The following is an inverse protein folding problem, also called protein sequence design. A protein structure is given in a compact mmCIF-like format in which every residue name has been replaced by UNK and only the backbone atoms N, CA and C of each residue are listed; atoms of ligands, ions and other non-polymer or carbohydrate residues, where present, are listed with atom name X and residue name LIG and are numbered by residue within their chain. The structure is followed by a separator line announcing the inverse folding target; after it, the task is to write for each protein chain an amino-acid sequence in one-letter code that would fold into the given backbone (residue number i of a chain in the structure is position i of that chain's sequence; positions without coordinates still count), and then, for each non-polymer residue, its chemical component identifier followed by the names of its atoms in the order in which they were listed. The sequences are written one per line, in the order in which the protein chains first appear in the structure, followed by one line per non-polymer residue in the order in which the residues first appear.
data_IF_543985382252
#
_entry.id   IF_543985382252
#
_cell.length_a   1.000
_cell.length_b   1.000
_cell.length_c   1.000
_cell.angle_alpha   90.00
_cell.angle_beta   90.00
_cell.angle_gamma   90.00
#
_symmetry.space_group_name_H-M   'P 1'
#
loop_
_entity.id
_entity.type
_entity.pdbx_description
1 polymer ?
#
# COMPACT_ATOMS: atom_id res chain seq x y z
N UNK A 1 8.26 -9.53 -11.29
CA UNK A 1 7.66 -8.97 -10.73
C UNK A 1 5.81 -8.95 -9.92
N UNK A 2 5.55 -8.19 -9.41
CA UNK A 2 4.25 -8.05 -8.73
C UNK A 2 3.72 -6.61 -9.05
N UNK A 3 2.00 -6.41 -8.92
CA UNK A 3 1.42 -5.16 -8.92
C UNK A 3 0.60 -5.47 -8.32
N UNK A 4 -0.06 -4.66 -7.34
CA UNK A 4 -0.84 -4.53 -6.15
C UNK A 4 -1.89 -3.15 -6.28
N UNK A 5 -2.79 -3.25 -6.81
CA UNK A 5 -3.73 -1.90 -7.07
C UNK A 5 -4.94 -2.03 -5.71
N UNK A 6 -5.17 -1.13 -5.33
CA UNK A 6 -5.91 -1.18 -4.43
C UNK A 6 -7.28 0.23 -5.16
N UNK A 7 -8.32 -0.17 -5.66
CA UNK A 7 -9.82 0.57 -6.02
C UNK A 7 -10.37 0.34 -5.15
N UNK A 8 -11.25 2.10 -5.01
CA UNK A 8 -12.09 1.92 -4.01
C UNK A 8 -13.40 1.68 -4.75
N UNK A 9 -14.13 1.14 -4.09
CA UNK A 9 -15.57 0.01 -4.63
C UNK A 9 -17.08 1.05 -4.04
N UNK A 10 -16.60 1.48 -2.84
CA UNK A 10 -17.59 1.74 -2.05
C UNK A 10 -17.18 2.64 -1.40
N UNK A 11 -17.64 3.73 0.01
CA UNK A 11 -17.06 4.88 0.60
C UNK A 11 -15.81 3.83 2.02
N UNK A 12 -16.24 2.57 2.11
CA UNK A 12 -16.48 1.75 2.73
C UNK A 12 -15.65 0.26 2.64
N UNK A 13 -15.57 -0.20 1.09
CA UNK A 13 -15.12 -1.53 0.27
C UNK A 13 -13.75 -1.01 -0.32
N UNK A 14 -13.08 -1.81 -0.53
CA UNK A 14 -11.91 -1.67 -1.45
C UNK A 14 -11.56 -2.75 -1.81
N UNK A 15 -11.15 -2.89 -3.58
CA UNK A 15 -11.14 -3.82 -4.14
C UNK A 15 -9.11 -3.94 -4.09
N UNK A 16 -8.73 -5.02 -3.52
CA UNK A 16 -7.22 -5.42 -3.91
C UNK A 16 -7.05 -6.11 -5.39
N UNK A 17 -6.50 -6.01 -6.12
CA UNK A 17 -5.79 -6.51 -7.21
C UNK A 17 -4.72 -6.40 -6.98
N UNK A 18 -4.20 -7.97 -7.12
CA UNK A 18 -3.00 -8.34 -7.03
C UNK A 18 -2.55 -9.37 -8.79
N UNK A 19 -1.61 -8.60 -9.38
CA UNK A 19 -1.01 -9.21 -10.79
C UNK A 19 0.59 -9.73 -10.32
N UNK A 20 0.97 -10.99 -10.31
CA UNK A 20 2.07 -11.41 -11.07
C UNK A 20 2.55 -11.94 -12.02
N UNK A 21 3.65 -10.88 -12.56
CA UNK A 21 4.36 -11.74 -13.73
C UNK A 21 6.08 -12.26 -13.90
N UNK A 22 6.34 -12.70 -14.48
CA UNK A 22 7.22 -13.47 -14.56
C UNK A 22 7.58 -13.71 -15.89
N UNK A 23 9.02 -14.00 -16.68
CA UNK A 23 9.32 -14.04 -18.13
C UNK A 23 9.67 -16.23 -18.18
N UNK A 24 10.07 -16.41 -17.14
CA UNK A 24 10.00 -17.73 -17.33
C UNK A 24 8.85 -18.86 -17.52
N UNK A 25 9.16 -19.20 -18.96
CA UNK A 25 8.15 -20.22 -19.03
C UNK A 25 7.55 -21.43 -18.45
N UNK A 26 8.50 -22.23 -17.93
CA UNK A 26 8.81 -23.01 -16.19
C UNK A 26 8.05 -22.65 -15.51
N UNK A 27 8.29 -21.51 -15.02
CA UNK A 27 7.65 -21.08 -13.54
C UNK A 27 6.34 -21.27 -13.71
N UNK A 28 5.95 -21.19 -14.83
CA UNK A 28 4.06 -21.67 -14.92
C UNK A 28 3.95 -22.98 -14.63
N UNK A 29 4.53 -24.01 -14.38
CA UNK A 29 4.27 -25.25 -13.80
C UNK A 29 3.83 -24.99 -12.14
N UNK A 30 4.46 -24.23 -11.59
CA UNK A 30 4.32 -23.80 -10.10
C UNK A 30 2.56 -23.22 -10.26
N UNK A 31 2.27 -22.54 -10.66
CA UNK A 31 1.26 -21.62 -10.78
C UNK A 31 -0.32 -21.94 -9.99
N UNK A 32 -0.49 -23.65 -9.93
CA UNK A 32 -1.06 -24.12 -8.98
C UNK A 32 -1.37 -24.03 -7.57
N UNK A 33 0.22 -23.80 -7.41
CA UNK A 33 1.01 -23.63 -5.49
C UNK A 33 1.40 -22.25 -5.55
N UNK A 34 1.33 -21.67 -6.54
CA UNK A 34 1.59 -20.39 -5.77
C UNK A 34 0.24 -19.29 -5.95
N UNK A 35 -0.84 -19.65 -6.84
CA UNK A 35 -2.31 -19.43 -6.78
C UNK A 35 -2.46 -19.88 -5.34
N UNK A 36 -2.62 -21.08 -4.69
CA UNK A 36 -2.67 -21.44 -3.12
C UNK A 36 -2.18 -20.62 -2.15
N UNK A 37 -0.71 -20.39 -2.08
CA UNK A 37 -0.20 -19.74 -1.80
C UNK A 37 -0.54 -17.86 -1.52
N UNK A 38 -0.55 -17.93 -2.62
CA UNK A 38 -1.40 -16.03 -2.79
C UNK A 38 -2.37 -15.78 -2.03
N UNK A 39 -3.25 -16.43 -2.49
CA UNK A 39 -4.63 -16.79 -1.63
C UNK A 39 -4.64 -16.68 -0.33
N UNK A 40 -3.76 -17.46 0.68
CA UNK A 40 -3.88 -17.69 1.86
C UNK A 40 -2.82 -16.55 2.80
N UNK A 41 -1.73 -16.12 1.89
CA UNK A 41 -1.04 -14.65 2.41
C UNK A 41 -1.80 -13.66 2.52
N UNK A 42 -2.48 -13.37 1.00
CA UNK A 42 -3.51 -12.27 0.82
C UNK A 42 -4.30 -12.22 1.74
N UNK A 43 -5.25 -13.50 2.21
CA UNK A 43 -6.09 -13.40 2.95
C UNK A 43 -5.64 -13.12 4.69
N UNK A 44 -4.46 -13.62 4.77
CA UNK A 44 -4.05 -12.92 6.07
C UNK A 44 -4.12 -11.42 6.17
N UNK A 45 -3.16 -10.97 5.47
CA UNK A 45 -3.07 -9.32 5.15
C UNK A 45 -4.34 -8.90 5.24
N UNK A 46 -5.50 -9.27 4.60
CA UNK A 46 -6.91 -8.94 4.54
C UNK A 46 -7.30 -8.82 5.84
N UNK A 47 -7.42 -9.96 6.63
CA UNK A 47 -7.92 -10.23 7.81
C UNK A 47 -6.93 -9.01 8.99
N UNK A 48 -5.95 -8.54 8.65
CA UNK A 48 -5.04 -7.88 9.32
C UNK A 48 -5.65 -6.59 8.86
N UNK A 49 -6.36 -5.84 8.08
CA UNK A 49 -6.36 -4.50 7.73
C UNK A 49 -7.85 -4.39 8.02
N UNK A 50 -8.44 -5.30 7.70
CA UNK A 50 -10.20 -5.58 8.45
C UNK A 50 -9.77 -5.32 10.09
N UNK A 51 -9.40 -6.01 11.17
CA UNK A 51 -8.93 -5.36 12.26
C UNK A 51 -8.51 -4.11 12.43
N UNK A 52 -7.57 -3.69 11.41
CA UNK A 52 -7.14 -2.64 12.04
C UNK A 52 -7.85 -1.29 11.48
N UNK A 53 -9.35 -1.65 10.74
CA UNK A 53 -10.18 -0.86 9.93
C UNK A 53 -10.94 -0.80 11.23
N UNK A 54 -11.69 -2.09 12.14
CA UNK A 54 -11.93 -2.33 13.26
C UNK A 54 -11.08 -1.02 14.46
N UNK A 55 -10.13 -1.13 14.85
CA UNK A 55 -9.33 0.16 15.59
C UNK A 55 -9.57 0.91 14.98
N UNK A 56 -9.46 1.44 14.30
CA UNK A 56 -9.47 2.92 13.89
C UNK A 56 -10.73 3.46 14.31
N UNK A 57 -12.20 2.75 14.64
CA UNK A 57 -13.59 3.43 15.38
C UNK A 57 -13.53 3.87 16.51
N UNK A 58 -11.97 3.13 17.30
CA UNK A 58 -11.68 3.86 18.56
C UNK A 58 -10.85 4.84 18.42
N UNK A 59 -10.40 5.86 17.71
CA UNK A 59 -9.35 6.85 16.88
C UNK A 59 -8.16 6.53 17.72
N UNK A 60 -7.39 4.63 17.38
CA UNK A 60 -6.20 5.50 18.34
C UNK A 60 -5.19 6.38 17.86
N UNK A 61 -4.02 6.97 18.32
CA UNK A 61 -3.10 7.79 17.58
C UNK A 61 -2.07 6.71 16.87
N UNK A 62 -1.90 7.22 15.73
CA UNK A 62 -1.52 6.23 14.58
C UNK A 62 -0.18 6.69 14.17
N UNK A 63 0.73 5.84 14.72
CA UNK A 63 1.75 6.04 15.13
C UNK A 63 3.00 6.05 14.22
N UNK A 64 3.00 6.62 13.22
CA UNK A 64 4.82 5.63 12.15
C UNK A 64 5.71 6.17 12.68
N UNK A 65 6.08 4.86 13.06
CA UNK A 65 7.63 4.42 14.10
C UNK A 65 8.62 4.52 12.97
N UNK A 66 9.30 5.24 13.52
CA UNK A 66 10.92 4.97 12.80
C UNK A 66 11.15 5.39 11.34
N UNK A 67 12.14 4.46 10.92
CA UNK A 67 12.76 4.80 9.92
C UNK A 67 12.14 3.04 8.36
N UNK A 68 11.36 2.47 9.07
CA UNK A 68 10.87 1.40 8.24
C UNK A 68 8.89 1.80 7.73
N UNK A 69 8.93 3.03 8.78
CA UNK A 69 7.67 3.25 7.71
C UNK A 69 7.74 4.74 7.00
N UNK A 70 8.91 5.02 6.75
CA UNK A 70 9.52 6.20 6.12
C UNK A 70 9.12 6.18 4.69
N UNK A 71 8.60 5.33 3.78
CA UNK A 71 7.56 5.02 2.92
C UNK A 71 6.51 5.63 2.92
N UNK A 72 5.26 5.03 3.97
CA UNK A 72 4.24 5.39 3.73
C UNK A 72 3.90 6.66 4.99
N UNK A 73 5.05 7.27 5.79
CA UNK A 73 5.19 8.89 5.94
C UNK A 73 5.00 9.72 4.25
N UNK A 74 6.31 9.70 3.69
CA UNK A 74 6.40 10.13 2.31
C UNK A 74 4.81 10.07 1.61
N UNK A 75 4.00 9.12 1.37
CA UNK A 75 3.12 8.77 0.52
C UNK A 75 2.16 10.13 1.38
N UNK A 76 1.86 9.83 2.68
CA UNK A 76 0.88 10.40 3.59
C UNK A 76 1.12 12.34 3.29
N UNK A 77 1.92 12.57 3.08
CA UNK A 77 2.72 13.90 2.98
C UNK A 77 2.04 14.28 1.36
N UNK A 78 3.26 13.32 0.91
CA UNK A 78 2.60 14.01 -1.09
C UNK A 78 0.64 13.92 -1.34
N UNK A 79 -0.03 12.76 -0.28
CA UNK A 79 -1.39 12.91 -0.37
C UNK A 79 -2.10 13.66 0.16
N UNK A 80 -1.92 14.87 1.34
CA UNK A 80 -2.01 15.57 2.15
C UNK A 80 -1.75 17.04 1.09
N UNK A 81 -0.54 16.83 1.15
CA UNK A 81 0.00 18.25 0.12
C UNK A 81 -1.38 18.57 -1.66
N UNK A 82 -1.43 17.03 -1.74
CA UNK A 82 -2.03 17.24 -3.24
C UNK A 82 -3.57 17.76 -3.04
N UNK A 83 -3.86 16.91 -1.84
CA UNK A 83 -5.66 17.65 -1.68
C UNK A 83 -5.64 19.00 -1.36
N UNK A 84 -4.77 19.58 -0.32
CA UNK A 84 -4.57 20.90 0.03
C UNK A 84 -4.24 21.80 -1.11
N UNK A 85 -3.50 21.19 -1.82
CA UNK A 85 -3.15 22.05 -3.36
C UNK A 85 -4.49 22.32 -4.05
N UNK A 86 -5.53 21.13 -4.46
CA UNK A 86 -6.64 20.65 -4.88
C UNK A 86 -7.42 21.90 -4.56
N UNK A 87 -7.77 21.59 -2.76
CA UNK A 87 -8.75 22.66 -2.37
C UNK A 87 -8.24 24.17 -2.62
N UNK A 88 -7.32 24.49 -2.62
CA UNK A 88 -7.19 25.68 -2.56
C UNK A 88 -6.53 26.42 -3.91
N UNK A 89 -6.74 25.63 -4.93
CA UNK A 89 -6.72 26.09 -5.88
C UNK A 89 -5.46 26.51 -7.08
N UNK A 90 -3.74 25.90 -6.23
CA UNK A 90 -2.99 26.10 -6.16
C UNK A 90 -2.09 25.38 -6.98
N UNK A 91 -0.92 25.38 -7.58
CA UNK A 91 -0.35 24.21 -8.28
C UNK A 91 0.36 23.28 -7.43
N UNK A 92 0.61 21.78 -7.35
CA UNK A 92 1.08 21.49 -6.52
C UNK A 92 2.27 21.20 -6.54
N UNK A 93 3.16 21.48 -5.03
CA UNK A 93 4.44 21.34 -5.22
C UNK A 93 4.94 20.44 -3.90
N UNK A 94 5.90 19.26 -4.59
CA UNK A 94 6.43 18.68 -3.88
C UNK A 94 7.11 18.97 -2.29
N UNK A 95 5.99 18.44 -1.49
CA UNK A 95 6.44 18.56 -0.13
C UNK A 95 7.83 17.83 0.34
N UNK A 96 8.33 16.88 -0.73
CA UNK A 96 9.56 15.87 -0.37
C UNK A 96 10.96 16.53 -0.48
N UNK A 97 12.02 16.40 0.27
CA UNK A 97 12.90 16.55 0.17
C UNK A 97 14.01 15.81 -0.68
N UNK A 98 14.96 16.29 -1.97
CA UNK A 98 15.40 14.84 -2.61
C UNK A 98 16.14 14.30 -1.63
N UNK A 99 16.16 12.40 -1.44
CA UNK A 99 17.06 11.49 -0.09
C UNK A 99 17.17 10.84 -0.77
N UNK A 100 18.64 10.38 -0.37
CA UNK A 100 19.33 9.06 -1.17
C UNK A 100 18.60 8.17 -0.04
N UNK A 101 18.48 7.03 -0.43
CA UNK A 101 17.73 5.25 0.56
C UNK A 101 18.76 4.80 0.21
N UNK A 102 19.93 3.95 1.56
CA UNK A 102 20.62 3.10 1.31
C UNK A 102 19.78 1.81 2.45
N UNK A 103 20.17 0.59 1.91
CA UNK A 103 19.71 -0.14 2.64
C UNK A 103 20.51 -0.36 4.11
N UNK A 104 19.63 -0.72 4.60
CA UNK A 104 20.39 -1.40 6.16
C UNK A 104 19.97 -2.71 6.38
N UNK A 105 21.14 -3.53 6.52
CA UNK A 105 20.94 -4.54 6.86
C UNK A 105 20.58 -4.84 8.32
#
# INVERSE_FOLDING_TARGET
CGLTVCTPISPNSTMTTHIMWWSMRWANIFKPVIKHFSKTFLGQDQKAFIRQSKGLSWNPPLRLTGQPDQQAKWYFRIKNEWIRSSEAGRPFKNPLKKTTLRWRT
#
